data_IF_621808906956
#
_entry.id   IF_621808906956
#
_cell.length_a   1.000
_cell.length_b   1.000
_cell.length_c   1.000
_cell.angle_alpha   90.00
_cell.angle_beta   90.00
_cell.angle_gamma   90.00
#
_symmetry.space_group_name_H-M   'P 1'
#
loop_
_entity.id
_entity.type
_entity.pdbx_description
1 polymer ?
#
# COMPACT_ATOMS: atom_id res chain seq x y z
N UNK A 1 9.65 -39.43 -43.60
CA UNK A 1 9.43 -38.83 -41.69
C UNK A 1 10.63 -38.08 -41.94
N UNK A 2 11.25 -36.84 -41.69
CA UNK A 2 12.40 -36.47 -40.62
C UNK A 2 12.10 -34.82 -40.95
N UNK A 3 12.15 -34.76 -39.54
CA UNK A 3 12.49 -33.10 -39.41
C UNK A 3 11.85 -32.29 -38.16
N UNK A 4 11.77 -32.66 -37.08
CA UNK A 4 11.39 -32.05 -35.85
C UNK A 4 12.69 -31.00 -35.62
N UNK A 5 12.56 -29.83 -35.66
CA UNK A 5 13.41 -28.59 -35.42
C UNK A 5 13.17 -28.26 -34.36
N UNK A 6 13.63 -29.06 -32.97
CA UNK A 6 14.11 -28.61 -31.82
C UNK A 6 14.59 -27.36 -31.41
N UNK A 7 13.82 -25.86 -31.80
CA UNK A 7 14.42 -24.93 -31.72
C UNK A 7 14.51 -24.88 -29.79
N UNK A 8 15.43 -25.54 -29.73
CA UNK A 8 16.37 -25.49 -28.14
C UNK A 8 17.36 -24.21 -28.06
N UNK A 9 17.28 -23.31 -27.15
CA UNK A 9 17.85 -22.02 -27.01
C UNK A 9 19.54 -22.65 -26.43
N UNK A 10 20.58 -22.64 -27.19
CA UNK A 10 21.48 -22.73 -27.00
C UNK A 10 22.48 -22.16 -25.71
N UNK A 11 21.82 -20.89 -25.70
CA UNK A 11 22.64 -19.98 -24.31
C UNK A 11 21.52 -19.31 -23.34
N UNK A 12 21.46 -18.80 -22.80
CA UNK A 12 20.52 -17.49 -21.71
C UNK A 12 21.56 -16.90 -21.26
N UNK A 13 22.06 -15.63 -21.79
CA UNK A 13 22.99 -14.28 -20.75
C UNK A 13 21.56 -13.79 -19.61
N UNK A 14 22.36 -13.55 -18.45
CA UNK A 14 21.63 -13.06 -17.83
C UNK A 14 22.29 -11.81 -17.57
N UNK A 15 22.29 -10.87 -17.37
CA UNK A 15 22.79 -9.61 -16.36
C UNK A 15 23.00 -9.29 -15.02
N UNK A 16 24.02 -10.06 -14.06
CA UNK A 16 23.65 -9.54 -13.35
C UNK A 16 23.51 -8.42 -12.34
N UNK A 17 24.65 -7.20 -12.59
CA UNK A 17 24.90 -5.74 -12.21
C UNK A 17 23.96 -5.00 -12.20
N UNK A 18 22.76 -4.81 -12.97
CA UNK A 18 21.71 -4.13 -12.97
C UNK A 18 20.07 -4.84 -12.75
N UNK A 19 20.00 -5.41 -11.61
CA UNK A 19 18.63 -5.82 -11.59
C UNK A 19 17.16 -4.99 -11.93
N UNK A 20 16.15 -5.46 -11.97
CA UNK A 20 14.66 -5.32 -11.72
C UNK A 20 14.24 -5.31 -10.77
N UNK A 21 13.46 -4.95 -9.49
CA UNK A 21 12.85 -4.92 -9.03
C UNK A 21 10.92 -4.55 -9.42
N UNK A 22 10.57 -6.02 -9.40
CA UNK A 22 8.87 -5.35 -10.31
C UNK A 22 7.90 -5.46 -8.90
N UNK A 23 6.96 -4.88 -8.68
CA UNK A 23 6.04 -4.60 -7.69
C UNK A 23 4.36 -4.73 -8.64
N UNK A 24 3.34 -5.71 -7.78
CA UNK A 24 2.10 -5.54 -8.36
C UNK A 24 1.62 -4.24 -7.69
N UNK A 25 0.87 -3.24 -8.04
CA UNK A 25 0.60 -2.67 -7.06
C UNK A 25 -1.37 -2.36 -7.24
N UNK A 26 -1.99 -2.96 -6.44
CA UNK A 26 -3.49 -3.20 -6.54
C UNK A 26 -4.14 -1.46 -7.24
N UNK A 27 -4.88 -1.62 -7.52
CA UNK A 27 -5.49 -0.25 -8.17
C UNK A 27 -6.13 0.75 -7.15
N UNK A 28 -6.68 0.62 -6.04
CA UNK A 28 -6.75 1.18 -5.22
C UNK A 28 -6.09 1.90 -4.67
N UNK A 29 -4.64 2.13 -5.08
CA UNK A 29 -3.01 2.82 -4.37
C UNK A 29 -3.01 3.20 -5.61
N UNK A 30 -2.98 2.82 -7.06
CA UNK A 30 -2.48 3.02 -8.43
C UNK A 30 -2.40 4.68 -8.22
N UNK A 31 -3.82 5.42 -7.81
CA UNK A 31 -4.00 6.79 -7.89
C UNK A 31 -2.90 7.72 -7.04
N UNK A 32 -2.49 7.10 -6.43
CA UNK A 32 -1.09 7.47 -5.09
C UNK A 32 0.33 7.49 -5.69
N UNK A 33 0.69 6.70 -6.99
CA UNK A 33 1.92 6.51 -7.88
C UNK A 33 2.25 8.01 -8.61
N UNK A 34 2.67 9.10 -8.03
CA UNK A 34 3.63 10.42 -8.77
C UNK A 34 4.93 10.01 -9.64
N UNK A 35 4.86 10.84 -10.21
CA UNK A 35 6.36 11.23 -11.06
C UNK A 35 7.26 10.35 -10.54
N UNK A 36 7.49 10.49 -9.28
CA UNK A 36 8.52 10.37 -8.11
C UNK A 36 8.12 9.48 -6.71
N UNK A 37 8.29 8.22 -7.29
CA UNK A 37 7.84 7.69 -5.64
C UNK A 37 9.46 6.33 -5.78
N UNK A 38 9.14 6.56 -4.17
CA UNK A 38 10.44 6.08 -3.68
C UNK A 38 10.22 4.34 -2.92
N UNK A 39 11.18 3.21 -3.46
CA UNK A 39 10.67 2.63 -2.35
C UNK A 39 11.92 2.08 -1.71
N UNK A 40 11.73 1.39 -0.32
CA UNK A 40 12.83 0.69 0.61
C UNK A 40 12.36 -0.73 0.63
N UNK A 41 13.78 -1.55 0.46
CA UNK A 41 13.42 -3.08 0.39
C UNK A 41 14.83 -3.59 1.21
N UNK A 42 14.19 -5.07 1.48
CA UNK A 42 14.78 -5.96 1.84
C UNK A 42 15.15 -7.12 0.99
N UNK A 43 15.85 -7.98 1.30
CA UNK A 43 15.66 -9.26 0.74
C UNK A 43 16.31 -10.44 1.61
N UNK A 44 15.73 -11.88 1.40
CA UNK A 44 15.87 -12.52 2.44
C UNK A 44 17.51 -13.07 2.38
N UNK A 45 18.42 -13.29 0.89
CA UNK A 45 19.49 -13.23 0.92
C UNK A 45 20.95 -12.38 1.75
N UNK A 46 19.89 -10.93 1.57
CA UNK A 46 20.76 -10.11 2.50
C UNK A 46 19.77 -9.48 3.67
N UNK A 47 19.89 -10.21 5.18
CA UNK A 47 19.34 -10.17 6.29
C UNK A 47 19.81 -8.78 6.71
N UNK A 48 18.33 -7.89 7.43
CA UNK A 48 18.52 -6.53 7.88
C UNK A 48 19.28 -5.40 6.91
N UNK A 49 19.71 -6.00 5.63
CA UNK A 49 20.10 -4.69 5.01
C UNK A 49 19.29 -4.08 3.98
N UNK A 50 18.87 -2.79 3.99
CA UNK A 50 18.11 -2.01 3.69
C UNK A 50 18.70 -1.97 2.15
N UNK A 51 17.92 -1.65 1.03
CA UNK A 51 18.27 -1.21 -0.84
C UNK A 51 17.52 -0.18 -0.29
N UNK A 52 17.59 0.89 -1.56
CA UNK A 52 17.17 1.89 -1.46
C UNK A 52 16.85 2.33 -3.38
N UNK A 53 15.81 2.70 -3.91
CA UNK A 53 15.42 2.36 -5.29
C UNK A 53 14.07 3.75 -5.51
N UNK A 54 13.91 4.30 -6.76
CA UNK A 54 13.26 5.38 -7.43
C UNK A 54 12.51 4.33 -8.48
N UNK A 55 11.19 4.96 -8.30
CA UNK A 55 10.29 4.18 -9.53
C UNK A 55 11.04 4.48 -10.92
N UNK A 56 11.25 3.55 -11.76
CA UNK A 56 11.73 4.13 -13.10
C UNK A 56 10.65 3.81 -14.34
N UNK A 57 9.82 2.99 -13.95
CA UNK A 57 8.59 2.87 -14.88
C UNK A 57 7.26 1.89 -14.27
N UNK A 58 6.42 2.45 -14.93
CA UNK A 58 4.93 1.57 -14.72
C UNK A 58 4.74 1.24 -16.40
N UNK A 59 3.99 0.01 -16.07
CA UNK A 59 3.05 -0.49 -16.93
C UNK A 59 2.09 0.68 -18.02
N UNK A 60 1.66 1.99 -17.09
CA UNK A 60 0.36 3.00 -17.59
C UNK A 60 -0.76 2.10 -17.66
N UNK A 61 -0.79 0.93 -17.81
CA UNK A 61 -2.26 0.10 -17.69
C UNK A 61 -2.27 -0.90 -16.80
N UNK A 62 -3.64 -0.88 -16.19
CA UNK A 62 -3.66 -1.97 -14.99
C UNK A 62 -4.00 -3.18 -15.99
N UNK A 63 -3.08 -4.22 -15.57
CA UNK A 63 -3.45 -5.60 -15.51
C UNK A 63 -4.67 -6.31 -15.17
N UNK A 64 -5.18 -6.66 -16.64
CA UNK A 64 -6.90 -7.19 -16.47
C UNK A 64 -7.01 -8.76 -15.32
N UNK A 65 -6.17 -9.10 -14.98
CA UNK A 65 -6.45 -10.44 -14.44
C UNK A 65 -6.50 -9.80 -13.04
N UNK A 66 -5.19 -9.11 -12.37
CA UNK A 66 -5.24 -9.23 -11.10
C UNK A 66 -5.79 -7.53 -11.00
N UNK A 67 -6.10 -6.71 -11.63
CA UNK A 67 -6.45 -5.33 -11.38
C UNK A 67 -5.25 -4.42 -10.84
N UNK A 68 -3.58 -4.95 -11.20
CA UNK A 68 -2.70 -3.88 -10.62
C UNK A 68 -1.91 -2.99 -11.73
N UNK A 69 -1.00 -2.83 -10.88
CA UNK A 69 -0.42 -1.45 -11.51
C UNK A 69 0.74 -2.09 -11.61
N UNK A 70 1.82 -2.48 -12.61
CA UNK A 70 3.28 -3.12 -12.39
C UNK A 70 3.83 -1.97 -12.61
N UNK A 71 4.80 -2.10 -11.43
CA UNK A 71 6.01 -0.75 -11.14
C UNK A 71 7.00 -1.47 -11.06
N UNK A 72 8.21 -0.66 -11.91
CA UNK A 72 9.87 -1.40 -11.93
C UNK A 72 10.20 -0.18 -11.36
N UNK A 73 11.52 -0.67 -10.96
CA UNK A 73 12.72 -0.18 -10.34
C UNK A 73 13.87 -1.06 -10.43
N UNK A 74 14.45 0.16 -11.88
CA UNK A 74 16.04 -0.44 -11.75
C UNK A 74 16.72 -0.39 -10.17
N UNK A 75 17.15 -1.54 -10.26
CA UNK A 75 18.30 -1.65 -9.00
C UNK A 75 19.47 -1.84 -9.22
N UNK A 76 20.36 -0.89 -8.97
CA UNK A 76 22.20 -1.21 -9.00
C UNK A 76 22.96 -2.27 -8.05
N UNK A 77 23.10 -3.33 -8.69
CA UNK A 77 24.03 -4.58 -8.31
C UNK A 77 25.11 -4.93 -8.40
N UNK A 78 25.90 -3.84 -8.97
CA UNK A 78 27.44 -3.75 -8.86
C UNK A 78 28.16 -4.10 -7.94
N UNK A 79 28.02 -4.49 -6.86
CA UNK A 79 28.40 -5.32 -6.17
C UNK A 79 28.64 -6.84 -6.25
N UNK A 80 27.14 -7.13 -6.83
CA UNK A 80 26.62 -8.55 -7.08
C UNK A 80 26.14 -8.96 -5.64
N UNK A 81 25.81 -7.80 -4.32
CA UNK A 81 25.09 -8.87 -3.08
C UNK A 81 23.86 -9.11 -3.81
N UNK A 82 23.22 -8.78 -4.38
CA UNK A 82 21.68 -9.67 -4.68
C UNK A 82 21.54 -10.60 -5.90
N UNK A 83 20.95 -11.32 -5.69
CA UNK A 83 20.96 -12.31 -6.66
C UNK A 83 19.19 -12.28 -7.58
N UNK A 84 19.63 -12.22 -8.83
CA UNK A 84 17.93 -12.73 -9.57
C UNK A 84 17.04 -13.85 -8.85
N UNK A 85 15.80 -13.59 -8.62
CA UNK A 85 15.16 -14.61 -8.25
C UNK A 85 14.33 -14.39 -6.70
N UNK A 86 14.97 -13.52 -6.03
CA UNK A 86 15.25 -12.65 -5.01
C UNK A 86 13.86 -12.46 -4.53
N UNK A 87 13.21 -12.95 -3.46
CA UNK A 87 12.12 -12.05 -2.88
C UNK A 87 12.05 -11.02 -1.92
N UNK A 88 11.79 -10.10 -2.38
CA UNK A 88 12.38 -8.51 -1.77
C UNK A 88 10.54 -7.99 -1.03
N UNK A 89 10.88 -7.67 0.37
CA UNK A 89 9.86 -7.00 0.98
C UNK A 89 10.15 -5.58 0.57
N UNK A 90 9.04 -4.95 0.05
CA UNK A 90 9.19 -3.69 -0.13
C UNK A 90 8.17 -2.58 0.60
N UNK A 91 9.15 -1.69 0.91
CA UNK A 91 7.72 0.18 1.33
C UNK A 91 8.19 0.69 0.22
N UNK A 92 6.57 1.14 -0.03
CA UNK A 92 6.53 1.91 -0.92
C UNK A 92 6.55 3.14 0.13
N UNK A 93 7.59 4.44 -0.41
CA UNK A 93 6.94 5.56 -0.21
C UNK A 93 5.54 6.51 -0.91
N UNK A 94 4.39 6.31 -1.13
CA UNK A 94 3.40 6.43 -1.47
C UNK A 94 2.76 8.23 -0.90
N UNK A 95 2.47 9.09 -1.75
CA UNK A 95 1.80 10.11 -1.22
C UNK A 95 0.72 10.84 -1.93
N UNK A 96 -0.54 10.98 -1.04
CA UNK A 96 -1.96 11.43 -1.75
C UNK A 96 -1.83 12.75 -1.72
N UNK A 97 -2.75 12.96 -3.16
CA UNK A 97 -2.17 13.93 -3.59
C UNK A 97 -3.44 14.97 -2.62
N UNK A 98 -4.55 14.53 -1.62
CA UNK A 98 -5.23 15.41 -1.00
C UNK A 98 -4.87 14.89 0.37
N UNK A 99 -4.99 15.77 1.35
CA UNK A 99 -5.31 15.66 2.69
C UNK A 99 -6.35 14.14 3.40
N UNK A 100 -5.80 13.41 4.17
CA UNK A 100 -6.89 12.49 4.58
C UNK A 100 -6.48 12.21 6.06
N UNK A 101 -7.86 12.10 6.68
CA UNK A 101 -7.74 11.62 7.52
C UNK A 101 -7.35 10.72 8.69
N UNK A 102 -6.41 10.20 9.32
CA UNK A 102 -5.74 9.02 10.00
C UNK A 102 -6.00 8.87 11.56
N UNK A 103 -6.80 7.87 11.70
CA UNK A 103 -7.34 7.58 12.86
C UNK A 103 -6.56 6.33 13.65
N UNK A 104 -6.73 5.81 15.04
CA UNK A 104 -6.02 4.98 15.23
C UNK A 104 -7.02 3.52 15.18
N UNK A 105 -6.74 1.88 14.67
CA UNK A 105 -7.55 1.19 14.32
C UNK A 105 -8.06 0.96 15.64
N UNK A 106 -8.15 1.24 17.03
CA UNK A 106 -9.14 0.84 17.53
C UNK A 106 -9.97 1.35 17.88
N UNK A 107 -10.01 3.01 17.58
CA UNK A 107 -11.28 3.53 17.43
C UNK A 107 -12.27 3.81 15.91
N UNK A 108 -11.95 2.35 15.39
CA UNK A 108 -12.66 1.81 14.25
C UNK A 108 -13.72 1.00 14.63
N UNK A 109 -14.97 1.07 14.85
CA UNK A 109 -16.75 0.29 14.65
C UNK A 109 -16.94 -0.63 13.85
N UNK A 110 -16.20 -1.46 13.34
CA UNK A 110 -17.27 -2.58 12.39
C UNK A 110 -18.36 -3.17 12.36
N UNK A 111 -19.22 -3.47 11.86
CA UNK A 111 -20.48 -4.70 12.66
C UNK A 111 -21.46 -4.51 11.30
N UNK A 112 -22.43 -5.33 11.07
CA UNK A 112 -23.65 -5.81 10.31
C UNK A 112 -23.87 -4.61 9.59
N UNK A 113 -24.09 -3.36 10.17
CA UNK A 113 -24.15 -2.10 9.23
C UNK A 113 -23.35 -1.36 8.64
N UNK A 114 -22.39 -1.94 8.44
CA UNK A 114 -21.03 -1.30 8.23
C UNK A 114 -19.83 -0.93 9.07
N UNK A 115 -18.99 0.20 8.46
CA UNK A 115 -17.84 0.53 9.16
C UNK A 115 -18.17 2.34 9.55
N UNK A 116 -17.79 2.21 10.76
CA UNK A 116 -18.04 3.35 11.84
C UNK A 116 -16.93 4.42 12.59
N UNK A 117 -16.88 5.83 12.56
CA UNK A 117 -16.21 5.97 14.01
C UNK A 117 -17.27 7.05 15.04
N UNK A 118 -16.90 7.33 16.13
CA UNK A 118 -17.69 7.81 17.00
C UNK A 118 -17.25 9.49 16.94
N UNK A 119 -18.00 10.70 17.10
CA UNK A 119 -16.97 11.61 17.12
C UNK A 119 -17.64 12.70 17.88
N UNK A 120 -16.82 13.09 19.31
CA UNK A 120 -17.57 14.16 20.24
C UNK A 120 -17.88 15.68 19.70
N UNK A 121 -18.84 16.16 19.28
CA UNK A 121 -19.32 17.36 18.73
C UNK A 121 -19.66 18.06 19.47
N UNK A 122 -19.42 19.50 19.84
CA UNK A 122 -19.99 19.97 20.79
C UNK A 122 -20.84 19.46 22.09
N UNK A 123 -20.72 18.64 22.68
CA UNK A 123 -21.52 17.51 23.76
C UNK A 123 -21.99 16.85 23.08
N UNK A 124 -22.40 16.43 22.04
CA UNK A 124 -22.96 15.31 20.79
C UNK A 124 -21.81 14.61 20.32
N UNK A 125 -22.21 13.22 20.47
CA UNK A 125 -21.89 12.22 20.15
C UNK A 125 -22.57 12.00 18.33
N UNK A 126 -21.67 11.78 17.74
CA UNK A 126 -22.54 11.40 16.22
C UNK A 126 -21.65 10.25 15.95
N UNK A 127 -22.20 9.33 15.23
CA UNK A 127 -21.72 8.49 14.09
C UNK A 127 -21.67 8.44 12.78
N UNK A 128 -20.37 8.53 12.33
CA UNK A 128 -19.82 9.01 11.32
C UNK A 128 -19.77 7.58 10.49
N UNK A 129 -20.30 7.48 9.20
CA UNK A 129 -19.97 6.14 7.95
C UNK A 129 -18.63 6.43 7.35
N UNK A 130 -18.17 5.32 7.62
CA UNK A 130 -16.05 5.41 7.22
C UNK A 130 -15.92 4.58 5.92
N UNK A 131 -15.10 4.58 5.35
CA UNK A 131 -14.09 3.96 4.14
C UNK A 131 -13.16 3.57 4.73
N UNK A 132 -12.12 2.62 5.50
CA UNK A 132 -11.05 2.70 5.35
C UNK A 132 -9.98 2.51 3.97
N UNK A 133 -8.97 3.49 4.16
CA UNK A 133 -8.24 3.60 3.88
C UNK A 133 -6.63 2.38 3.54
N UNK A 134 -5.38 3.10 3.59
CA UNK A 134 -4.14 2.76 3.91
C UNK A 134 -4.13 2.65 5.50
N UNK A 135 -3.44 1.46 5.94
CA UNK A 135 -2.88 1.52 7.38
C UNK A 135 -1.24 1.29 7.19
N UNK A 136 -1.57 2.35 8.52
CA UNK A 136 0.39 2.33 8.75
C UNK A 136 0.36 2.76 10.16
N UNK A 137 1.08 1.10 10.32
CA UNK A 137 1.10 0.74 12.17
C UNK A 137 -0.09 0.68 12.63
N UNK A 138 0.09 1.47 13.84
CA UNK A 138 -1.45 1.66 14.31
C UNK A 138 -2.70 2.36 13.74
N UNK A 139 -2.24 3.07 12.56
CA UNK A 139 -3.32 4.44 12.27
C UNK A 139 -3.80 3.61 10.63
N UNK A 140 -5.15 3.87 10.80
CA UNK A 140 -6.13 3.62 9.64
C UNK A 140 -6.24 5.09 8.98
N UNK A 141 -6.01 5.62 7.63
CA UNK A 141 -7.13 6.28 6.95
C UNK A 141 -8.11 6.04 6.87
N UNK A 142 -8.88 6.86 6.85
CA UNK A 142 -10.56 7.03 7.04
C UNK A 142 -10.89 8.02 5.93
N UNK A 143 -11.87 7.86 5.08
CA UNK A 143 -12.38 8.35 4.22
C UNK A 143 -13.74 8.58 4.62
N UNK A 144 -14.37 10.15 5.40
CA UNK A 144 -15.94 10.39 5.79
C UNK A 144 -15.87 12.06 6.14
N UNK A 145 -17.21 12.03 6.34
CA UNK A 145 -17.36 13.80 7.02
C UNK A 145 -17.02 13.66 7.94
N UNK A 146 -15.74 13.96 8.35
CA UNK A 146 -14.74 14.14 9.59
C UNK A 146 -14.45 15.74 9.31
N UNK A 147 -14.64 16.39 10.11
CA UNK A 147 -13.69 17.75 10.14
C UNK A 147 -12.51 17.65 10.36
N UNK A 148 -11.73 18.74 10.39
CA UNK A 148 -10.17 18.97 11.18
C UNK A 148 -10.28 19.11 12.41
N UNK A 149 -10.01 18.46 13.61
CA UNK A 149 -9.89 18.97 14.86
C UNK A 149 -11.20 18.21 15.46
N UNK A 150 -12.09 17.41 14.67
CA UNK A 150 -12.70 16.41 15.86
C UNK A 150 -12.30 15.38 16.52
N UNK A 151 -12.93 15.40 17.73
CA UNK A 151 -12.58 14.81 18.77
C UNK A 151 -13.55 13.08 18.66
N UNK A 152 -12.04 12.09 18.67
CA UNK A 152 -12.83 10.83 17.87
C UNK A 152 -13.01 9.67 19.13
N UNK A 153 -13.64 9.40 19.50
CA UNK A 153 -13.70 8.22 20.22
C UNK A 153 -12.90 6.73 20.38
N UNK A 154 -12.01 6.88 21.25
CA UNK A 154 -10.30 5.44 20.43
C UNK A 154 -11.43 4.69 21.17
N UNK A 155 -12.52 3.94 21.58
CA UNK A 155 -12.69 2.44 21.65
C UNK A 155 -14.65 2.60 22.08
N UNK A 156 -14.98 2.85 20.58
CA UNK A 156 -16.34 2.90 20.21
C UNK A 156 -17.11 1.23 20.99
N UNK A 157 -17.93 1.63 21.15
CA UNK A 157 -19.01 0.14 21.16
C UNK A 157 -20.63 0.64 20.50
N UNK A 158 -21.62 -0.44 20.08
CA UNK A 158 -22.17 -0.25 19.86
C UNK A 158 -23.61 0.24 20.83
N UNK A 159 -22.96 0.01 22.39
CA UNK A 159 -23.83 0.27 23.20
C UNK A 159 -23.90 2.22 23.77
N UNK A 160 -22.74 2.93 22.73
CA UNK A 160 -22.93 3.95 22.42
C UNK A 160 -24.02 4.37 21.37
N UNK A 161 -25.19 5.20 22.52
CA UNK A 161 -25.67 5.73 21.65
C UNK A 161 -25.55 6.96 21.59
N UNK A 162 -25.78 7.54 20.10
CA UNK A 162 -25.87 8.92 19.18
C UNK A 162 -26.36 9.68 20.58
N UNK A 163 -26.71 11.47 20.63
CA UNK A 163 -27.23 12.36 20.75
C UNK A 163 -26.14 13.14 21.60
N UNK A 164 -26.84 14.08 22.53
CA UNK A 164 -26.53 14.26 23.52
C UNK A 164 -25.65 13.99 24.93
N UNK A 165 -24.69 14.28 25.69
CA UNK A 165 -24.11 13.88 26.52
C UNK A 165 -24.32 14.63 27.63
N UNK A 166 -25.40 14.23 28.71
CA UNK A 166 -26.44 15.12 29.74
C UNK A 166 -24.99 14.77 31.12
N UNK A 167 -24.67 15.89 31.93
CA UNK A 167 -23.73 15.59 32.59
C UNK A 167 -24.55 14.86 33.74
#
# INVERSE_FOLDING_TARGET
>A
MAGSSSNQSLFTIAQGNKLRLTLSLPEKHAASVQQVVRANFTVSSQPGKIFKTTLSRTSGLLDQHDRSLTLEFDVDNTSGELQGGDYAQVKLMLKRNKPSTWVPKKSILTNQSGTFIFILDNQEIKRIPIKEGVYLDTLTEIFGQVSAGSQIILKPSEEIKEGKISK
#
